data_IF_817983202347
#
_entry.id   IF_817983202347
#
_cell.length_a   1.000
_cell.length_b   1.000
_cell.length_c   1.000
_cell.angle_alpha   90.00
_cell.angle_beta   90.00
_cell.angle_gamma   90.00
#
_symmetry.space_group_name_H-M   'P 1'
#
loop_
_entity.id
_entity.type
_entity.pdbx_description
1 polymer ?
#
# COMPACT_ATOMS: atom_id res chain seq x y z
N UNK A 1 -25.65 38.22 9.53
CA UNK A 1 -25.66 37.44 7.86
C UNK A 1 -24.24 36.84 8.34
N UNK A 2 -23.79 35.55 8.13
CA UNK A 2 -22.44 35.34 8.02
C UNK A 2 -21.81 34.92 6.57
N UNK A 3 -20.92 35.65 5.81
CA UNK A 3 -20.38 35.92 5.11
C UNK A 3 -19.83 34.56 4.77
N UNK A 4 -19.73 33.29 3.89
CA UNK A 4 -19.15 32.20 3.65
C UNK A 4 -17.84 32.60 2.96
N UNK A 5 -16.69 32.66 3.40
CA UNK A 5 -15.74 32.86 2.89
C UNK A 5 -15.54 31.31 2.03
N UNK A 6 -15.75 31.76 0.55
CA UNK A 6 -15.52 30.65 -0.61
C UNK A 6 -13.87 30.57 -0.72
N UNK A 7 -13.06 29.46 -0.41
CA UNK A 7 -11.82 28.78 -0.62
C UNK A 7 -11.56 29.31 -1.87
N UNK A 8 -10.34 29.90 -2.66
CA UNK A 8 -10.10 30.82 -3.70
C UNK A 8 -9.40 29.43 -4.20
N UNK A 9 -10.10 28.69 -4.97
CA UNK A 9 -9.41 27.66 -5.75
C UNK A 9 -10.60 26.44 -5.79
N UNK A 10 -11.89 26.24 -5.40
CA UNK A 10 -12.84 25.60 -6.06
C UNK A 10 -13.34 25.38 -7.43
N UNK A 11 -13.43 26.37 -7.91
CA UNK A 11 -13.79 26.66 -9.11
C UNK A 11 -12.76 26.21 -10.44
N UNK A 12 -11.73 26.01 -10.22
CA UNK A 12 -10.74 25.53 -11.27
C UNK A 12 -10.80 24.29 -12.01
N UNK A 13 -11.67 24.44 -13.61
CA UNK A 13 -11.80 23.38 -14.43
C UNK A 13 -10.89 22.16 -13.86
N UNK A 14 -10.43 20.91 -13.86
CA UNK A 14 -9.76 20.12 -13.83
C UNK A 14 -9.26 19.79 -14.86
N UNK A 15 -8.19 20.52 -15.35
CA UNK A 15 -7.63 19.91 -16.36
C UNK A 15 -6.40 18.95 -16.80
N UNK A 16 -6.49 18.35 -15.62
CA UNK A 16 -5.74 16.83 -15.61
C UNK A 16 -6.69 15.63 -16.81
N UNK A 17 -6.35 14.69 -17.69
CA UNK A 17 -7.06 13.74 -18.25
C UNK A 17 -7.21 13.43 -17.30
N UNK A 18 -8.84 12.87 -17.63
CA UNK A 18 -9.41 12.25 -16.33
C UNK A 18 -9.90 10.97 -16.62
N UNK A 19 -9.21 9.76 -17.94
CA UNK A 19 -9.55 8.90 -18.38
C UNK A 19 -7.66 8.47 -18.50
N UNK A 20 -6.36 8.61 -17.95
CA UNK A 20 -5.63 7.25 -17.66
C UNK A 20 -6.22 6.36 -17.02
N UNK A 21 -6.74 5.27 -17.71
CA UNK A 21 -7.02 3.83 -17.15
C UNK A 21 -5.76 3.14 -17.25
N UNK A 22 -5.62 2.96 -16.63
CA UNK A 22 -3.97 2.06 -16.40
C UNK A 22 -4.61 0.84 -17.81
N UNK A 23 -3.86 0.62 -18.43
CA UNK A 23 -3.85 -0.32 -19.33
C UNK A 23 -3.49 -1.72 -19.13
N UNK A 24 -3.10 -1.97 -17.52
CA UNK A 24 -2.46 -3.24 -16.89
C UNK A 24 -4.20 -4.20 -16.88
N UNK A 25 -4.08 -5.40 -17.42
CA UNK A 25 -4.65 -6.28 -17.26
C UNK A 25 -4.48 -7.38 -16.23
N UNK A 26 -2.99 -7.54 -15.45
CA UNK A 26 -2.69 -8.47 -15.19
C UNK A 26 -1.17 -8.26 -14.69
N UNK A 27 -0.74 -8.47 -13.36
CA UNK A 27 0.70 -8.87 -13.31
C UNK A 27 0.61 -9.80 -12.59
N UNK A 28 1.99 -10.51 -12.58
CA UNK A 28 2.55 -11.83 -11.84
C UNK A 28 3.25 -11.75 -10.98
N UNK A 29 2.78 -12.22 -9.55
CA UNK A 29 3.91 -12.13 -8.23
C UNK A 29 5.38 -11.92 -8.81
N UNK A 30 5.88 -10.89 -8.21
CA UNK A 30 7.44 -11.32 -8.55
C UNK A 30 7.98 -12.32 -7.52
N UNK A 31 9.12 -12.93 -7.47
CA UNK A 31 9.77 -13.77 -7.15
C UNK A 31 10.71 -12.88 -5.46
N UNK A 32 11.08 -11.80 -5.47
CA UNK A 32 11.20 -11.32 -4.44
C UNK A 32 10.16 -10.77 -3.60
N UNK A 33 8.91 -11.28 -3.29
CA UNK A 33 8.30 -11.66 -2.45
C UNK A 33 8.69 -12.36 -1.10
N UNK A 34 8.61 -11.85 -0.13
CA UNK A 34 9.47 -13.08 1.20
C UNK A 34 8.43 -14.30 1.78
N UNK A 35 7.36 -14.13 1.17
CA UNK A 35 6.39 -15.24 2.30
C UNK A 35 5.02 -15.57 1.16
N UNK A 36 4.22 -16.63 1.79
CA UNK A 36 3.40 -17.13 0.74
C UNK A 36 2.32 -15.43 1.49
N UNK A 37 2.43 -15.14 2.73
CA UNK A 37 1.50 -13.73 2.91
C UNK A 37 1.62 -12.90 2.28
N UNK A 38 3.16 -12.09 1.86
CA UNK A 38 3.47 -11.54 0.98
C UNK A 38 2.67 -11.73 -0.59
N UNK A 39 2.98 -12.90 -1.11
CA UNK A 39 2.69 -13.11 -2.20
C UNK A 39 0.86 -13.02 -2.37
N UNK A 40 0.12 -13.67 -0.87
CA UNK A 40 -1.48 -13.45 -0.87
C UNK A 40 -1.89 -12.22 -1.37
N UNK A 41 -1.35 -11.18 -0.67
CA UNK A 41 -1.51 -9.91 -0.32
C UNK A 41 -0.80 -9.08 -1.67
N UNK A 42 -0.21 -9.28 -2.42
CA UNK A 42 0.14 -8.51 -3.89
C UNK A 42 -0.74 -9.81 -4.76
N UNK A 43 -1.43 -10.72 -4.82
CA UNK A 43 -2.08 -10.98 -5.70
C UNK A 43 -3.55 -10.47 -5.65
N UNK A 44 -4.20 -9.87 -4.36
CA UNK A 44 -5.32 -9.17 -3.54
C UNK A 44 -5.26 -7.98 -4.03
N UNK A 45 -4.20 -7.02 -3.42
CA UNK A 45 -3.78 -5.87 -3.89
C UNK A 45 -3.41 -5.56 -5.36
N UNK A 46 -2.62 -5.69 -6.14
CA UNK A 46 -2.70 -5.96 -7.79
C UNK A 46 -3.92 -5.62 -8.31
N UNK A 47 -4.98 -6.83 -7.91
CA UNK A 47 -6.84 -7.30 -8.38
C UNK A 47 -7.33 -5.93 -8.59
N UNK A 48 -6.80 -5.71 -7.28
CA UNK A 48 -8.00 -4.24 -6.72
C UNK A 48 -7.42 -3.48 -7.30
N UNK A 49 -6.17 -2.79 -7.07
CA UNK A 49 -5.70 -1.62 -7.73
C UNK A 49 -5.72 -1.47 -9.46
N UNK A 50 -5.67 -2.86 -10.03
CA UNK A 50 -5.98 -2.98 -11.39
C UNK A 50 -7.65 -2.46 -11.69
N UNK A 51 -8.66 -3.26 -11.28
CA UNK A 51 -10.02 -2.86 -11.60
C UNK A 51 -10.30 -1.61 -11.20
N UNK A 52 -9.69 -0.75 -10.26
CA UNK A 52 -10.06 0.68 -9.92
C UNK A 52 -8.89 1.84 -11.37
N UNK A 53 -8.13 0.87 -11.89
CA UNK A 53 -7.72 1.87 -13.15
C UNK A 53 -6.37 2.93 -12.32
N UNK A 54 -6.01 2.62 -11.27
CA UNK A 54 -5.37 3.32 -10.75
C UNK A 54 -3.43 2.32 -10.83
N UNK A 55 -3.49 1.53 -10.97
CA UNK A 55 -2.21 0.56 -11.34
C UNK A 55 -1.28 0.77 -12.56
N UNK A 56 -0.40 0.85 -12.42
CA UNK A 56 0.23 1.10 -13.75
C UNK A 56 1.78 0.24 -13.16
N UNK A 57 2.85 -0.20 -14.15
CA UNK A 57 3.85 -0.72 -14.07
C UNK A 57 4.93 -0.69 -12.74
N UNK A 58 5.06 1.07 -13.43
CA UNK A 58 5.67 1.86 -12.75
C UNK A 58 5.74 2.11 -10.69
N UNK A 59 4.48 1.66 -10.85
CA UNK A 59 3.85 1.41 -9.24
C UNK A 59 4.44 0.14 -8.51
N UNK A 60 4.44 -0.71 -9.66
CA UNK A 60 5.16 -2.36 -9.36
C UNK A 60 5.91 -2.52 -8.04
N UNK A 61 7.09 -1.91 -8.19
CA UNK A 61 8.22 -1.86 -7.17
C UNK A 61 7.47 -1.47 -5.50
N UNK A 62 6.81 -0.30 -5.80
CA UNK A 62 5.87 0.32 -4.32
C UNK A 62 5.17 -0.68 -4.11
N UNK A 63 4.32 -1.20 -4.74
CA UNK A 63 3.30 -2.52 -4.38
C UNK A 63 4.18 -4.00 -3.70
N UNK A 64 5.08 -4.38 -3.89
CA UNK A 64 6.30 -4.92 -3.44
C UNK A 64 7.03 -4.55 -2.62
N UNK A 65 7.18 -3.35 -2.33
CA UNK A 65 7.65 -2.87 -0.65
C UNK A 65 6.58 -2.86 0.06
N UNK A 66 5.18 -2.75 -0.27
CA UNK A 66 4.08 -2.46 0.62
C UNK A 66 4.00 -4.40 0.76
N UNK A 67 4.16 -5.20 0.20
CA UNK A 67 3.45 -6.94 0.80
C UNK A 67 4.85 -6.81 1.70
N UNK A 68 6.26 -6.72 1.04
CA UNK A 68 7.39 -7.19 2.55
C UNK A 68 6.96 -6.81 3.45
N UNK A 69 7.14 -5.15 3.14
CA UNK A 69 6.67 -4.56 4.94
C UNK A 69 5.62 -5.27 5.65
N UNK A 70 4.20 -5.37 4.97
CA UNK A 70 3.46 -6.14 5.60
C UNK A 70 3.59 -7.62 6.33
N UNK A 71 4.39 -8.33 5.93
CA UNK A 71 5.31 -9.73 5.75
C UNK A 71 5.32 -9.23 7.30
N UNK A 72 6.37 -8.51 7.20
CA UNK A 72 7.45 -7.84 8.57
C UNK A 72 6.40 -7.65 9.64
N UNK A 73 5.63 -6.72 9.21
CA UNK A 73 4.60 -6.26 10.55
C UNK A 73 4.02 -7.39 10.98
N UNK A 74 3.57 -8.40 10.74
CA UNK A 74 2.58 -9.74 10.93
C UNK A 74 3.30 -10.45 11.75
N UNK A 75 5.10 -10.48 11.30
CA UNK A 75 5.84 -10.99 11.85
C UNK A 75 6.30 -10.62 13.32
N UNK A 76 6.33 -8.98 13.23
CA UNK A 76 6.57 -8.89 14.33
C UNK A 76 5.58 -8.63 15.49
N UNK A 77 4.03 -8.53 15.04
CA UNK A 77 2.91 -9.12 16.03
C UNK A 77 3.08 -10.41 16.70
N UNK A 78 3.61 -11.23 15.83
CA UNK A 78 4.27 -12.38 16.49
C UNK A 78 4.60 -12.76 17.40
N UNK A 79 6.03 -11.93 17.27
CA UNK A 79 6.78 -11.77 18.04
C UNK A 79 6.30 -10.98 19.16
N UNK A 80 5.77 -10.36 18.99
CA UNK A 80 5.14 -9.07 20.47
C UNK A 80 4.20 -10.21 20.97
N UNK A 81 2.92 -11.04 20.32
CA UNK A 81 2.44 -12.39 21.30
C UNK A 81 2.91 -12.93 22.08
N UNK A 82 3.95 -13.35 21.56
CA UNK A 82 4.77 -14.42 21.71
C UNK A 82 5.69 -13.99 23.51
N UNK A 83 6.60 -13.03 23.23
CA UNK A 83 7.52 -12.83 23.94
C UNK A 83 7.26 -11.32 24.75
N UNK A 84 6.52 -10.80 24.47
CA UNK A 84 5.85 -9.22 25.12
C UNK A 84 6.43 -8.16 24.21
N UNK A 85 6.43 -6.85 24.58
CA UNK A 85 7.13 -6.21 24.21
C UNK A 85 7.98 -5.71 24.44
N UNK A 86 8.93 -6.08 25.45
CA UNK A 86 10.12 -5.88 25.89
C UNK A 86 10.97 -7.14 25.55
N UNK A 87 12.40 -6.99 25.29
CA UNK A 87 13.01 -8.01 25.42
C UNK A 87 14.43 -8.17 26.32
N UNK A 88 14.03 -9.19 27.20
CA UNK A 88 15.20 -9.51 28.61
C UNK A 88 16.59 -9.24 27.90
N UNK A 89 17.22 -8.03 27.76
CA UNK A 89 18.16 -7.40 27.62
C UNK A 89 19.26 -7.28 28.71
N UNK A 90 20.85 -7.63 28.46
CA UNK A 90 21.14 -6.95 30.21
C UNK A 90 21.33 -5.96 30.51
N UNK A 91 21.41 -5.35 29.51
CA UNK A 91 20.96 -3.61 29.69
C UNK A 91 19.48 -3.30 30.25
N UNK A 92 18.61 -4.78 30.75
CA UNK A 92 17.38 -3.98 31.56
C UNK A 92 16.42 -3.93 30.68
N UNK A 93 15.15 -3.72 30.21
CA UNK A 93 13.66 -4.02 29.32
C UNK A 93 13.34 -2.69 30.18
#
# INVERSE_FOLDING_TARGET
MGTAVRSSGGGRKRNLPSNLKSKLTRITPPDELMSDIAIRIWKTQSKILIERGVFDLEDAPLLLAYCNAFHLMVEAEKVIAKDGLTVSSEMGG
#
